data_IF_983718393518
#
_entry.id   IF_983718393518
#
_cell.length_a   1.000
_cell.length_b   1.000
_cell.length_c   1.000
_cell.angle_alpha   90.00
_cell.angle_beta   90.00
_cell.angle_gamma   90.00
#
_symmetry.space_group_name_H-M   'P 1'
#
loop_
_entity.id
_entity.type
_entity.pdbx_description
1 polymer ?
#
# COMPACT_ATOMS: atom_id res chain seq x y z
N UNK A 1 32.45 6.20 -11.42
CA UNK A 1 30.76 6.35 -11.14
C UNK A 1 30.15 6.98 -11.86
N UNK A 2 29.26 6.40 -12.84
CA UNK A 2 28.40 6.75 -13.76
C UNK A 2 28.52 7.51 -14.91
N UNK A 3 29.56 6.63 -16.02
CA UNK A 3 30.35 8.19 -16.70
C UNK A 3 29.43 9.28 -17.45
N UNK A 4 28.34 9.17 -17.59
CA UNK A 4 26.98 10.06 -18.05
C UNK A 4 26.23 11.13 -16.88
N UNK A 5 26.57 10.99 -15.59
CA UNK A 5 26.16 11.81 -14.32
C UNK A 5 27.62 12.78 -14.35
N UNK A 6 28.47 12.47 -14.03
CA UNK A 6 29.90 12.68 -13.89
C UNK A 6 29.96 14.03 -15.02
N UNK A 7 30.08 14.45 -15.47
CA UNK A 7 29.54 15.72 -16.88
C UNK A 7 28.72 16.66 -16.85
N UNK A 8 27.43 15.87 -15.80
CA UNK A 8 26.07 16.68 -15.50
C UNK A 8 25.89 17.81 -15.14
N UNK A 9 25.15 19.47 -15.20
CA UNK A 9 25.32 20.35 -14.43
C UNK A 9 25.08 20.32 -13.39
N UNK A 10 25.25 20.84 -11.73
CA UNK A 10 24.34 20.78 -10.12
C UNK A 10 23.12 20.88 -10.26
N UNK A 11 22.38 21.48 -10.92
CA UNK A 11 21.09 21.67 -10.98
C UNK A 11 20.33 20.25 -11.49
N UNK A 12 21.20 19.23 -12.71
CA UNK A 12 20.78 17.76 -13.01
C UNK A 12 20.99 17.02 -12.06
N UNK A 13 21.90 17.25 -10.98
CA UNK A 13 22.96 16.18 -10.97
C UNK A 13 21.59 16.10 -9.23
N UNK A 14 21.28 17.14 -8.89
CA UNK A 14 20.27 17.80 -7.57
C UNK A 14 18.77 17.28 -7.68
N UNK A 15 18.73 17.17 -9.23
CA UNK A 15 17.32 16.96 -9.55
C UNK A 15 17.27 14.89 -9.58
N UNK A 16 17.80 14.62 -10.49
CA UNK A 16 18.16 13.06 -10.41
C UNK A 16 18.46 12.55 -8.57
N UNK A 17 18.95 13.02 -8.32
CA UNK A 17 19.32 12.50 -6.60
C UNK A 17 17.76 12.93 -5.30
N UNK A 18 17.52 13.91 -5.69
CA UNK A 18 15.94 14.10 -5.47
C UNK A 18 15.25 13.00 -5.62
N UNK A 19 14.82 12.95 -7.05
CA UNK A 19 13.96 11.76 -7.22
C UNK A 19 14.43 10.53 -6.86
N UNK A 20 15.72 10.22 -6.64
CA UNK A 20 16.23 8.71 -6.72
C UNK A 20 15.98 8.94 -5.09
N UNK A 21 15.99 9.83 -3.75
CA UNK A 21 15.47 9.67 -2.63
C UNK A 21 13.77 9.93 -2.17
N UNK A 22 13.28 10.26 -3.12
CA UNK A 22 11.75 10.27 -3.04
C UNK A 22 11.24 8.98 -3.29
N UNK A 23 11.86 8.16 -4.65
CA UNK A 23 11.72 6.93 -5.11
C UNK A 23 12.33 5.46 -3.91
N UNK A 24 13.28 6.24 -3.36
CA UNK A 24 13.75 5.29 -2.01
C UNK A 24 12.99 4.93 -0.78
N UNK A 25 11.98 5.80 -0.79
CA UNK A 25 10.77 5.78 0.16
C UNK A 25 10.09 4.74 -0.42
N UNK A 26 9.98 4.37 -1.40
CA UNK A 26 8.87 3.74 -1.70
C UNK A 26 9.08 2.23 -1.23
N UNK A 27 8.02 1.80 -0.71
CA UNK A 27 7.73 0.11 -0.34
C UNK A 27 6.80 -0.74 -0.77
N UNK A 28 6.93 -1.88 -1.33
CA UNK A 28 5.75 -2.54 -1.64
C UNK A 28 4.52 -3.47 -0.53
N UNK A 29 3.99 -3.18 -0.44
CA UNK A 29 2.01 -3.49 0.37
C UNK A 29 2.23 -5.44 0.05
N UNK A 30 2.22 -5.05 -1.51
CA UNK A 30 1.79 -6.77 -1.91
C UNK A 30 2.96 -7.97 -1.83
N UNK A 31 4.54 -7.41 -1.56
CA UNK A 31 5.15 -8.24 -1.03
C UNK A 31 5.22 -8.29 0.53
N UNK A 32 4.89 -7.41 1.18
CA UNK A 32 4.63 -6.98 2.32
C UNK A 32 3.32 -8.11 3.04
N UNK A 33 2.02 -8.38 2.35
CA UNK A 33 1.09 -8.98 2.37
C UNK A 33 1.15 -10.59 1.76
N UNK A 34 2.49 -10.76 0.97
CA UNK A 34 2.82 -12.16 0.58
C UNK A 34 3.53 -12.74 1.52
N UNK A 35 4.46 -12.55 2.07
CA UNK A 35 5.07 -12.63 3.55
C UNK A 35 4.39 -13.16 4.77
N UNK A 36 3.34 -12.12 4.95
CA UNK A 36 2.89 -12.39 6.11
C UNK A 36 1.63 -13.33 5.64
N UNK A 37 0.74 -13.63 4.59
CA UNK A 37 0.12 -14.94 4.42
C UNK A 37 0.88 -16.00 4.18
N UNK A 38 2.40 -16.22 3.94
CA UNK A 38 2.66 -17.06 3.67
C UNK A 38 3.47 -17.35 5.04
N UNK A 39 4.07 -16.57 6.11
CA UNK A 39 4.17 -16.89 7.77
C UNK A 39 3.22 -17.33 8.38
N UNK A 40 1.78 -16.69 8.13
CA UNK A 40 0.52 -16.49 8.67
C UNK A 40 0.82 -15.39 10.10
N UNK A 41 1.60 -14.63 9.36
CA UNK A 41 2.18 -13.57 10.37
C UNK A 41 0.98 -12.76 11.07
N UNK A 42 0.59 -13.00 12.39
CA UNK A 42 -1.08 -12.04 13.05
C UNK A 42 -0.07 -11.94 14.49
N UNK A 43 -0.22 -10.57 14.43
CA UNK A 43 0.01 -9.46 15.76
C UNK A 43 -0.05 -8.01 15.67
N UNK A 44 0.53 -7.31 16.64
CA UNK A 44 0.75 -6.30 16.98
C UNK A 44 1.51 -5.66 15.76
N UNK A 45 2.93 -6.36 15.47
CA UNK A 45 4.11 -5.92 14.84
C UNK A 45 3.46 -5.80 13.42
N UNK A 46 2.60 -6.69 12.88
CA UNK A 46 2.20 -7.21 11.72
C UNK A 46 1.43 -6.17 11.29
N UNK A 47 0.30 -5.69 12.08
CA UNK A 47 -0.43 -4.59 11.94
C UNK A 47 0.01 -3.83 11.80
N UNK A 48 1.14 -3.12 12.57
CA UNK A 48 2.29 -1.79 12.34
C UNK A 48 2.67 -1.47 11.19
N UNK A 49 3.53 -2.76 10.91
CA UNK A 49 3.76 -2.83 9.53
C UNK A 49 2.78 -2.91 8.33
N UNK A 50 1.78 -3.49 8.54
CA UNK A 50 0.55 -2.79 7.50
C UNK A 50 0.10 -1.80 6.84
N UNK A 51 -0.22 -0.95 8.36
CA UNK A 51 -0.18 0.40 8.48
C UNK A 51 0.83 1.56 8.45
N UNK A 52 1.70 1.39 8.65
CA UNK A 52 2.87 2.55 8.28
C UNK A 52 3.19 2.22 6.22
N UNK A 53 2.72 0.71 5.74
CA UNK A 53 3.11 0.69 4.65
C UNK A 53 2.16 1.01 3.81
N UNK A 54 0.91 0.99 3.87
CA UNK A 54 -0.48 1.34 2.97
C UNK A 54 -0.11 3.52 3.68
N UNK A 55 0.11 3.85 4.97
CA UNK A 55 0.33 5.45 4.48
C UNK A 55 1.28 5.63 4.13
N UNK A 56 2.49 5.18 3.73
CA UNK A 56 4.11 5.55 2.97
C UNK A 56 3.16 5.47 1.36
N UNK A 57 2.87 4.46 1.25
CA UNK A 57 2.45 4.14 0.18
C UNK A 57 1.88 5.32 -0.45
N UNK A 58 0.67 6.26 0.29
CA UNK A 58 -0.10 7.59 -0.51
C UNK A 58 1.47 8.32 -0.34
N UNK A 59 2.22 8.45 1.11
CA UNK A 59 3.30 9.83 0.96
C UNK A 59 3.95 10.05 -0.32
N UNK A 60 4.72 8.15 -0.65
CA UNK A 60 5.74 8.44 -1.74
C UNK A 60 4.61 9.23 -3.20
N UNK A 61 4.15 8.47 -3.19
CA UNK A 61 3.30 9.15 -4.61
C UNK A 61 3.41 10.66 -4.62
N UNK A 62 2.45 11.33 -3.39
CA UNK A 62 2.37 12.71 -3.42
C UNK A 62 3.83 13.04 -3.68
N UNK A 63 4.82 12.64 -2.55
CA UNK A 63 6.09 13.23 -2.49
C UNK A 63 6.74 13.26 -4.00
N UNK A 64 6.58 11.93 -5.03
CA UNK A 64 6.90 11.92 -6.18
C UNK A 64 6.84 13.03 -6.96
N UNK A 65 5.13 12.88 -7.52
CA UNK A 65 4.35 13.67 -7.49
C UNK A 65 4.77 15.51 -7.82
N UNK A 66 5.25 15.82 -6.56
CA UNK A 66 5.19 17.20 -5.71
C UNK A 66 7.36 17.61 -6.67
N UNK A 67 8.05 16.65 -6.69
CA UNK A 67 9.09 16.60 -6.77
C UNK A 67 9.59 16.05 -8.27
N UNK A 68 8.65 15.37 -9.07
CA UNK A 68 8.74 16.10 -10.14
C UNK A 68 8.50 17.21 -11.03
N UNK A 69 7.26 17.61 -10.30
CA UNK A 69 6.55 19.15 -10.90
C UNK A 69 7.87 20.60 -10.72
N UNK A 70 8.18 19.87 -9.43
CA UNK A 70 9.57 20.41 -8.98
C UNK A 70 10.45 21.22 -10.19
N UNK A 71 11.04 19.80 -10.26
CA UNK A 71 11.99 19.32 -11.10
C UNK A 71 12.25 20.20 -12.14
N UNK A 72 10.78 19.99 -13.14
CA UNK A 72 10.60 20.35 -14.39
C UNK A 72 10.69 22.10 -15.07
N UNK A 73 10.02 22.37 -13.04
CA UNK A 73 10.38 24.10 -13.10
C UNK A 73 11.96 24.42 -13.39
N UNK A 74 12.49 23.32 -12.43
CA UNK A 74 13.96 23.65 -12.14
C UNK A 74 14.95 23.95 -13.49
N UNK A 75 14.59 22.63 -14.50
CA UNK A 75 15.72 21.87 -15.16
C UNK A 75 15.78 22.22 -16.74
N UNK A 76 14.01 22.04 -17.00
CA UNK A 76 13.43 22.89 -18.43
C UNK A 76 13.44 24.12 -18.28
N UNK A 77 13.75 24.45 -19.82
CA UNK A 77 14.36 26.30 -20.10
C UNK A 77 12.80 26.14 -19.90
N UNK A 78 12.71 27.71 -19.09
CA UNK A 78 11.54 28.35 -19.31
C UNK A 78 11.79 28.96 -20.77
N UNK A 79 10.65 28.76 -21.23
CA UNK A 79 10.04 29.09 -22.16
C UNK A 79 10.64 30.43 -22.22
N UNK A 80 11.75 31.55 -22.82
CA UNK A 80 12.40 32.86 -22.78
C UNK A 80 11.32 33.70 -21.89
N UNK A 81 10.10 33.74 -22.44
CA UNK A 81 9.21 34.67 -21.80
C UNK A 81 8.33 33.99 -20.72
N UNK A 82 8.37 33.03 -20.07
CA UNK A 82 7.37 32.41 -19.00
C UNK A 82 7.33 33.51 -17.94
N UNK A 83 6.52 33.98 -17.48
CA UNK A 83 6.84 34.94 -15.91
C UNK A 83 7.12 33.91 -15.17
N UNK A 84 7.78 34.09 -13.81
CA UNK A 84 8.18 33.56 -12.66
C UNK A 84 7.20 32.93 -11.84
N UNK A 85 6.34 33.77 -11.82
CA UNK A 85 5.06 33.34 -11.03
C UNK A 85 4.52 32.18 -11.64
N UNK A 86 4.12 32.31 -12.85
CA UNK A 86 3.36 30.80 -13.84
C UNK A 86 4.22 29.51 -13.73
N UNK A 87 5.92 29.59 -13.26
CA UNK A 87 6.69 28.85 -13.13
C UNK A 87 6.29 28.08 -11.98
N UNK A 88 5.95 28.82 -10.89
CA UNK A 88 5.44 28.30 -9.34
C UNK A 88 4.09 27.60 -9.21
N UNK A 89 2.80 28.24 -10.20
CA UNK A 89 1.91 28.13 -10.04
C UNK A 89 1.51 26.81 -11.08
N UNK A 90 1.91 26.38 -12.02
CA UNK A 90 1.98 25.15 -12.96
C UNK A 90 1.81 24.10 -11.92
N UNK A 91 3.18 23.74 -11.00
CA UNK A 91 2.98 22.24 -10.17
C UNK A 91 1.65 22.10 -9.48
N UNK A 92 1.56 23.18 -8.91
CA UNK A 92 0.39 23.36 -7.87
C UNK A 92 -0.98 23.26 -8.82
N UNK A 93 -0.91 23.23 -9.92
CA UNK A 93 -2.46 23.73 -10.48
C UNK A 93 -2.16 21.96 -11.66
N UNK A 94 -0.87 21.38 -11.78
CA UNK A 94 -0.75 19.90 -12.53
C UNK A 94 -1.21 19.08 -11.32
N UNK A 95 -1.03 19.08 -10.33
CA UNK A 95 -1.32 18.19 -8.83
C UNK A 95 -3.10 18.32 -8.67
N UNK A 96 -3.39 19.53 -8.65
CA UNK A 96 -4.37 19.92 -7.88
C UNK A 96 -5.48 19.19 -9.69
N UNK A 97 -5.04 19.13 -10.49
CA UNK A 97 -5.99 18.62 -12.01
C UNK A 97 -6.23 17.50 -11.70
N UNK A 98 -4.54 16.79 -11.52
CA UNK A 98 -4.68 15.14 -11.05
C UNK A 98 -5.91 14.68 -10.11
N UNK A 99 -5.82 15.46 -9.05
CA UNK A 99 -6.50 15.11 -8.12
C UNK A 99 -8.26 15.56 -8.32
N UNK A 100 -8.56 16.26 -9.23
CA UNK A 100 -10.01 16.40 -10.10
C UNK A 100 -9.91 15.55 -10.62
N UNK A 101 -9.45 15.25 -11.17
CA UNK A 101 -9.96 14.19 -12.37
C UNK A 101 -10.02 12.81 -11.62
N UNK A 102 -9.00 12.44 -10.66
CA UNK A 102 -9.05 11.22 -9.83
C UNK A 102 -10.33 11.58 -9.52
N UNK A 103 -11.09 12.45 -8.62
CA UNK A 103 -12.15 12.84 -7.59
C UNK A 103 -13.68 12.95 -9.00
N UNK A 104 -12.93 13.14 -10.15
CA UNK A 104 -14.63 13.08 -11.48
C UNK A 104 -14.47 11.69 -11.66
N UNK A 105 -13.60 10.80 -11.99
CA UNK A 105 -13.36 9.49 -12.53
C UNK A 105 -14.29 8.54 -11.20
N UNK A 106 -13.50 8.66 -9.85
CA UNK A 106 -14.12 7.93 -8.88
C UNK A 106 -15.87 8.04 -8.60
N UNK A 107 -16.33 9.39 -8.60
CA UNK A 107 -17.55 9.31 -8.91
C UNK A 107 -18.03 8.97 -9.97
N UNK A 108 -17.66 9.03 -11.19
CA UNK A 108 -18.15 8.77 -12.86
C UNK A 108 -18.38 6.98 -12.02
N UNK A 109 -16.81 6.50 -12.11
CA UNK A 109 -17.19 4.69 -11.62
C UNK A 109 -18.23 4.18 -10.70
N UNK A 110 -18.18 5.12 -9.65
CA UNK A 110 -19.41 4.85 -8.68
C UNK A 110 -20.70 5.12 -8.92
N UNK A 111 -20.66 6.03 -10.14
CA UNK A 111 -22.20 6.40 -11.01
C UNK A 111 -22.37 4.45 -11.36
N UNK A 112 -21.63 4.66 -12.70
CA UNK A 112 -21.91 3.09 -13.67
C UNK A 112 -21.23 2.17 -12.70
N UNK A 113 -20.82 1.76 -11.61
CA UNK A 113 -21.47 0.67 -10.77
C UNK A 113 -22.49 0.66 -10.21
N UNK A 114 -23.60 1.82 -9.52
CA UNK A 114 -24.57 1.50 -9.53
C UNK A 114 -25.70 1.48 -10.06
N UNK A 115 -24.96 1.91 -11.71
CA UNK A 115 -26.10 1.34 -13.08
C UNK A 115 -26.16 -0.24 -13.25
N UNK A 116 -25.03 -0.50 -12.83
CA UNK A 116 -25.06 -2.01 -13.10
C UNK A 116 -25.54 -3.05 -12.22
N UNK A 117 -26.20 -3.92 -12.89
CA UNK A 117 -27.08 -5.03 -11.88
C UNK A 117 -25.87 -5.78 -10.98
N UNK A 118 -26.68 -5.52 -9.54
CA UNK A 118 -25.40 -6.53 -8.21
C UNK A 118 -25.02 -7.93 -8.64
N UNK A 119 -24.13 -8.15 -8.72
CA UNK A 119 -23.91 -9.99 -8.43
C UNK A 119 -23.77 -10.58 -7.02
N UNK A 120 -24.76 -10.94 -6.60
CA UNK A 120 -24.85 -11.29 -5.50
C UNK A 120 -23.25 -12.48 -5.81
N UNK A 121 -22.22 -12.76 -4.62
CA UNK A 121 -21.59 -13.85 -4.48
C UNK A 121 -22.47 -14.99 -4.19
N UNK A 122 -23.26 -15.55 -4.82
CA UNK A 122 -24.44 -16.91 -4.38
C UNK A 122 -23.16 -17.56 -4.40
N UNK A 123 -22.87 -18.00 -3.47
CA UNK A 123 -21.27 -19.06 -3.20
C UNK A 123 -22.59 -20.68 -3.88
N UNK A 124 -21.98 -21.46 -4.46
CA UNK A 124 -22.15 -22.56 -5.38
C UNK A 124 -23.50 -23.25 -5.26
N UNK A 125 -24.16 -22.84 -4.30
CA UNK A 125 -25.51 -23.97 -3.82
C UNK A 125 -26.53 -24.36 -4.37
N UNK A 126 -26.51 -23.26 -5.91
CA UNK A 126 -27.90 -23.31 -6.86
C UNK A 126 -26.95 -24.05 -7.94
N UNK A 127 -25.81 -24.48 -7.73
CA UNK A 127 -25.24 -25.13 -9.19
C UNK A 127 -25.61 -26.29 -10.04
N UNK A 128 -26.73 -26.80 -8.78
CA UNK A 128 -27.74 -28.31 -9.22
C UNK A 128 -28.62 -28.35 -10.03
N UNK A 129 -29.36 -27.28 -10.52
CA UNK A 129 -30.47 -26.88 -11.20
C UNK A 129 -30.85 -27.12 -12.45
N UNK A 130 -31.05 -27.49 -13.27
CA UNK A 130 -31.29 -27.06 -15.12
C UNK A 130 -31.06 -25.87 -15.35
N UNK A 131 -31.78 -25.16 -14.37
CA UNK A 131 -31.69 -23.52 -14.84
C UNK A 131 -31.06 -22.23 -14.25
N UNK A 132 -30.11 -23.16 -12.76
CA UNK A 132 -28.94 -22.84 -12.69
C UNK A 132 -27.84 -22.32 -13.25
N UNK A 133 -27.12 -23.04 -14.53
CA UNK A 133 -26.10 -22.93 -15.49
C UNK A 133 -26.54 -21.31 -16.19
N UNK A 134 -28.02 -21.01 -16.77
CA UNK A 134 -27.79 -19.95 -17.47
C UNK A 134 -27.75 -18.42 -16.32
N UNK A 135 -28.26 -18.51 -15.12
CA UNK A 135 -28.47 -17.78 -14.26
C UNK A 135 -26.99 -17.65 -13.83
N UNK A 136 -26.17 -18.61 -13.27
CA UNK A 136 -24.51 -18.43 -13.42
C UNK A 136 -23.69 -17.79 -14.03
N UNK A 137 -23.93 -18.18 -15.79
CA UNK A 137 -23.45 -17.44 -16.36
C UNK A 137 -23.70 -16.07 -16.77
N UNK A 138 -24.72 -15.78 -16.70
CA UNK A 138 -25.57 -14.20 -16.46
C UNK A 138 -24.88 -13.62 -15.41
N UNK A 139 -24.92 -14.34 -14.22
CA UNK A 139 -23.55 -13.40 -13.05
C UNK A 139 -22.47 -13.26 -13.37
N UNK A 140 -21.79 -14.57 -14.02
CA UNK A 140 -20.49 -14.29 -14.19
C UNK A 140 -19.95 -13.26 -15.64
N UNK A 141 -21.00 -12.92 -16.35
CA UNK A 141 -20.68 -12.34 -17.30
C UNK A 141 -21.09 -10.37 -16.87
N UNK A 142 -22.07 -10.63 -15.88
CA UNK A 142 -22.01 -9.04 -15.41
C UNK A 142 -20.91 -8.77 -14.38
N UNK A 143 -19.92 -10.00 -13.53
CA UNK A 143 -18.77 -9.95 -12.95
C UNK A 143 -18.00 -9.15 -13.94
N UNK A 144 -17.83 -10.07 -14.81
CA UNK A 144 -16.95 -9.46 -15.61
C UNK A 144 -17.07 -7.77 -16.38
N UNK A 145 -18.22 -7.57 -16.83
CA UNK A 145 -18.75 -6.68 -17.14
C UNK A 145 -18.46 -5.23 -15.88
N UNK A 146 -18.79 -5.62 -14.75
CA UNK A 146 -18.25 -4.33 -13.59
C UNK A 146 -16.97 -4.49 -14.15
N UNK A 147 -15.55 -5.93 -13.82
CA UNK A 147 -14.29 -5.68 -14.01
C UNK A 147 -14.12 -4.98 -14.99
N UNK A 148 -14.22 -4.88 -16.39
CA UNK A 148 -14.11 -4.20 -17.54
C UNK A 148 -14.27 -2.85 -17.31
N UNK A 149 -15.47 -2.56 -16.87
CA UNK A 149 -16.04 -0.86 -16.40
C UNK A 149 -14.85 -0.49 -15.56
N UNK A 150 -14.69 -1.20 -14.38
CA UNK A 150 -13.33 -0.75 -13.22
C UNK A 150 -12.38 -0.55 -14.44
N UNK A 151 -11.35 -1.21 -15.20
CA UNK A 151 -10.39 -1.51 -15.93
C UNK A 151 -10.69 -0.34 -16.91
N UNK A 152 -11.68 0.09 -17.53
CA UNK A 152 -12.01 1.23 -18.11
C UNK A 152 -12.25 2.67 -17.96
N UNK A 153 -12.82 2.83 -17.26
CA UNK A 153 -12.66 4.19 -16.21
C UNK A 153 -11.40 4.72 -15.78
N UNK A 154 -10.53 3.51 -15.25
CA UNK A 154 -9.16 3.79 -14.83
C UNK A 154 -8.27 3.88 -15.82
N UNK A 155 -8.34 3.19 -16.81
CA UNK A 155 -7.36 3.80 -18.18
C UNK A 155 -7.84 4.74 -19.06
N UNK A 156 -9.38 5.40 -18.95
CA UNK A 156 -9.47 6.47 -19.54
C UNK A 156 -8.80 7.84 -18.17
N UNK A 157 -9.10 7.32 -17.12
CA UNK A 157 -8.60 9.03 -15.81
C UNK A 157 -7.36 8.98 -16.14
N UNK A 158 -6.09 7.66 -16.09
CA UNK A 158 -4.94 7.68 -16.63
C UNK A 158 -4.57 8.68 -17.92
N UNK A 159 -5.62 7.84 -19.02
CA UNK A 159 -5.15 8.65 -20.47
C UNK A 159 -4.90 10.12 -20.27
N UNK A 160 -6.43 10.42 -20.02
CA UNK A 160 -6.76 11.63 -19.80
C UNK A 160 -6.30 12.51 -18.55
N UNK A 161 -5.18 12.07 -17.40
CA UNK A 161 -4.37 12.62 -17.37
C UNK A 161 -2.74 13.00 -17.81
N UNK A 162 -2.49 12.04 -18.48
CA UNK A 162 -1.53 11.82 -19.13
C UNK A 162 -1.69 12.87 -20.08
N UNK A 163 -2.62 13.20 -20.98
CA UNK A 163 -2.83 13.92 -22.08
C UNK A 163 -2.82 15.59 -21.58
N UNK A 164 -3.41 16.12 -20.04
CA UNK A 164 -3.34 17.20 -19.44
C UNK A 164 -1.93 17.44 -18.80
N UNK A 165 -1.05 16.87 -19.09
CA UNK A 165 0.14 16.98 -18.38
C UNK A 165 0.13 16.78 -17.07
N UNK A 166 -0.70 16.17 -16.71
CA UNK A 166 -0.97 15.59 -15.19
C UNK A 166 -0.80 14.40 -14.22
N UNK A 167 -0.60 14.15 -13.27
CA UNK A 167 0.02 12.96 -12.61
C UNK A 167 -1.05 11.87 -12.64
N UNK A 168 -0.63 10.99 -13.48
CA UNK A 168 -1.70 9.72 -13.77
C UNK A 168 -1.51 9.19 -12.84
N UNK A 169 -0.77 8.60 -12.17
CA UNK A 169 -1.09 7.60 -10.83
C UNK A 169 -1.49 8.47 -9.43
N UNK A 170 -1.05 9.50 -9.59
CA UNK A 170 -2.45 10.35 -8.48
C UNK A 170 -3.54 10.71 -8.88
N UNK A 171 -3.89 10.69 -10.17
CA UNK A 171 -5.49 10.90 -10.56
C UNK A 171 -6.01 8.99 -10.15
N UNK A 172 -5.41 7.87 -10.27
CA UNK A 172 -5.73 6.51 -10.05
C UNK A 172 -6.17 6.41 -8.97
N UNK A 173 -5.23 6.97 -7.76
CA UNK A 173 -5.13 6.82 -6.38
C UNK A 173 -5.90 7.48 -5.79
N UNK A 174 -5.93 8.82 -6.26
CA UNK A 174 -7.61 9.69 -5.70
C UNK A 174 -8.83 8.95 -5.74
N UNK A 175 -9.07 8.57 -7.49
CA UNK A 175 -10.21 7.61 -7.87
C UNK A 175 -10.72 6.76 -7.28
N UNK A 176 -9.62 5.50 -6.50
CA UNK A 176 -9.83 4.53 -6.02
C UNK A 176 -9.82 4.97 -3.95
N UNK A 177 -9.63 6.31 -4.06
CA UNK A 177 -9.59 6.66 -2.77
C UNK A 177 -11.10 7.43 -2.55
N UNK A 178 -11.45 8.20 -3.42
CA UNK A 178 -12.89 8.55 -3.61
C UNK A 178 -13.69 7.48 -3.31
N UNK A 179 -13.73 6.65 -4.10
CA UNK A 179 -14.46 5.01 -4.46
C UNK A 179 -14.43 4.15 -3.16
N UNK A 180 -13.55 3.96 -2.34
CA UNK A 180 -13.59 3.17 -0.84
C UNK A 180 -14.04 4.20 0.02
N UNK A 181 -14.18 5.65 0.35
CA UNK A 181 -14.53 6.36 1.50
C UNK A 181 -15.69 7.14 1.44
N UNK A 182 -16.93 6.43 -0.35
CA UNK A 182 -18.31 6.62 0.10
C UNK A 182 -18.70 6.32 1.32
N UNK A 183 -19.67 6.86 1.85
CA UNK A 183 -20.25 6.75 3.00
C UNK A 183 -21.73 6.50 2.45
N UNK A 184 -22.67 5.52 2.46
CA UNK A 184 -23.69 4.75 2.13
C UNK A 184 -24.08 3.86 2.81
N UNK A 185 -25.48 3.28 2.62
CA UNK A 185 -25.98 1.80 3.21
C UNK A 185 -25.59 0.72 2.47
N UNK A 186 -24.57 1.09 1.69
CA UNK A 186 -23.54 -0.60 1.31
C UNK A 186 -22.54 -0.33 1.14
N UNK A 187 -21.63 0.36 1.65
CA UNK A 187 -20.51 0.88 1.25
C UNK A 187 -19.36 -0.43 1.92
N UNK A 188 -19.92 -1.00 3.14
CA UNK A 188 -18.71 -2.25 2.86
C UNK A 188 -18.93 -3.28 1.86
N UNK A 189 -20.25 -3.67 1.33
CA UNK A 189 -20.49 -4.46 0.52
C UNK A 189 -20.01 -3.97 -0.91
N UNK A 190 -19.54 -2.65 -1.21
CA UNK A 190 -19.06 -2.43 -2.53
C UNK A 190 -17.55 -2.12 -2.16
N UNK A 191 -17.13 -2.04 -1.27
CA UNK A 191 -15.90 -2.06 -0.84
C UNK A 191 -15.00 -3.65 -1.06
N UNK A 192 -16.01 -4.56 -0.38
CA UNK A 192 -15.47 -5.94 -1.11
C UNK A 192 -15.47 -6.74 -2.64
N UNK A 193 -16.51 -5.96 -3.11
CA UNK A 193 -16.65 -6.37 -4.41
C UNK A 193 -15.81 -5.49 -5.35
N UNK A 194 -15.64 -4.18 -4.69
CA UNK A 194 -14.43 -3.67 -5.45
C UNK A 194 -13.25 -4.37 -5.50
N UNK A 195 -12.63 -4.71 -4.25
CA UNK A 195 -12.04 -5.86 -3.96
C UNK A 195 -11.66 -6.91 -4.49
N UNK A 196 -12.30 -8.14 -4.64
CA UNK A 196 -12.98 -9.23 -5.99
C UNK A 196 -12.95 -8.51 -6.73
N UNK A 197 -13.15 -7.51 -7.48
CA UNK A 197 -13.05 -7.00 -9.04
C UNK A 197 -11.37 -6.84 -9.29
N UNK A 198 -11.24 -5.86 -8.37
CA UNK A 198 -9.55 -5.61 -8.89
C UNK A 198 -8.58 -6.70 -8.76
N UNK A 199 -8.81 -7.68 -7.60
CA UNK A 199 -7.92 -8.73 -7.24
C UNK A 199 -7.90 -10.27 -8.57
N UNK A 200 -9.31 -9.58 -9.42
CA UNK A 200 -9.60 -10.54 -10.55
C UNK A 200 -8.53 -10.02 -11.61
N UNK A 201 -8.35 -8.57 -11.34
CA UNK A 201 -7.75 -7.78 -12.92
C UNK A 201 -6.21 -8.37 -12.48
N UNK A 202 -5.33 -8.02 -10.57
CA UNK A 202 -4.73 -8.23 -10.73
C UNK A 202 -3.76 -9.00 -10.92
N UNK A 203 -4.19 -10.47 -11.41
CA UNK A 203 -3.34 -11.68 -11.95
C UNK A 203 -2.58 -11.01 -12.96
N UNK A 204 -3.11 -10.69 -14.32
CA UNK A 204 -2.96 -10.36 -15.26
C UNK A 204 -2.44 -9.78 -15.93
N UNK A 205 -2.80 -8.34 -14.99
CA UNK A 205 -1.78 -7.07 -15.35
C UNK A 205 -0.10 -7.48 -14.42
N UNK A 206 -0.07 -7.80 -12.79
CA UNK A 206 1.05 -8.04 -12.49
C UNK A 206 2.17 -8.89 -13.24
N UNK A 207 1.42 -10.09 -14.04
CA UNK A 207 2.15 -11.34 -14.79
C UNK A 207 2.71 -10.32 -15.86
N UNK A 208 2.10 -9.31 -16.67
CA UNK A 208 2.34 -8.62 -17.56
C UNK A 208 3.34 -7.66 -17.38
N UNK A 209 3.13 -6.65 -16.18
CA UNK A 209 4.00 -5.73 -15.69
C UNK A 209 5.42 -6.22 -15.13
N UNK A 210 5.23 -7.19 -14.41
CA UNK A 210 6.83 -7.98 -13.70
C UNK A 210 7.30 -8.62 -15.46
N UNK A 211 6.81 -9.45 -16.26
CA UNK A 211 7.17 -10.31 -17.35
C UNK A 211 8.08 -8.96 -18.37
N UNK A 212 7.10 -7.45 -18.33
CA UNK A 212 7.76 -6.61 -19.24
C UNK A 212 8.70 -5.94 -18.70
N UNK A 213 8.67 -5.55 -16.97
CA UNK A 213 9.49 -5.30 -16.54
C UNK A 213 11.19 -5.78 -16.54
N UNK A 214 11.14 -7.13 -16.02
CA UNK A 214 11.67 -8.00 -16.16
C UNK A 214 12.67 -7.94 -17.87
N UNK A 215 12.02 -8.24 -19.28
CA UNK A 215 12.27 -8.27 -20.07
C UNK A 215 12.87 -6.88 -20.57
N UNK A 216 12.75 -5.49 -19.84
CA UNK A 216 13.41 -4.06 -19.95
C UNK A 216 14.70 -4.21 -19.21
N UNK A 217 15.41 -5.00 -18.53
CA UNK A 217 15.94 -4.83 -17.96
C UNK A 217 17.55 -5.22 -18.84
N UNK A 218 18.56 -4.43 -18.76
CA UNK A 218 19.82 -4.30 -19.71
C UNK A 218 20.68 -4.49 -19.05
N UNK A 219 20.77 -6.16 -18.57
CA UNK A 219 21.45 -6.44 -17.58
C UNK A 219 23.52 -6.22 -18.08
N UNK A 220 23.69 -5.90 -19.24
CA UNK A 220 24.98 -5.26 -19.27
C UNK A 220 25.39 -4.03 -19.06
N UNK A 221 24.01 -3.26 -18.84
CA UNK A 221 23.99 -1.75 -17.95
C UNK A 221 23.92 -2.17 -16.43
N UNK A 222 23.23 -3.05 -16.12
CA UNK A 222 22.99 -3.43 -14.37
C UNK A 222 24.58 -3.97 -13.99
N UNK A 223 25.17 -4.28 -15.09
CA UNK A 223 26.19 -4.72 -14.72
C UNK A 223 27.34 -3.32 -14.27
N UNK A 224 27.78 -2.79 -15.25
CA UNK A 224 28.41 -1.31 -15.17
C UNK A 224 27.97 -0.73 -14.24
N UNK A 225 26.94 -0.62 -13.84
CA UNK A 225 26.04 0.00 -12.32
C UNK A 225 26.03 -0.80 -11.07
N UNK A 226 26.51 -1.65 -11.31
CA UNK A 226 26.23 -2.43 -10.01
C UNK A 226 26.80 -2.29 -8.80
N UNK A 227 28.16 -2.06 -8.97
CA UNK A 227 29.09 -1.34 -8.06
C UNK A 227 28.13 0.12 -7.41
N UNK A 228 27.81 1.33 -8.02
CA UNK A 228 27.09 2.27 -7.69
C UNK A 228 25.61 1.87 -7.39
N UNK A 229 24.99 0.96 -7.73
CA UNK A 229 23.60 0.57 -6.93
C UNK A 229 23.98 -0.06 -5.28
N UNK A 230 25.05 -1.01 -5.21
CA UNK A 230 25.49 -1.80 -4.51
C UNK A 230 25.86 -0.07 -3.03
N UNK A 231 26.23 0.62 -3.28
CA UNK A 231 26.50 2.17 -2.84
C UNK A 231 25.40 2.35 -2.20
N UNK A 232 24.40 2.85 -3.49
CA UNK A 232 23.08 3.31 -2.99
C UNK A 232 22.09 2.56 -2.06
N UNK A 233 22.42 1.16 -2.44
CA UNK A 233 21.43 0.18 -1.34
C UNK A 233 21.91 -0.24 0.26
N UNK A 234 23.37 0.12 0.12
CA UNK A 234 23.27 0.25 1.80
C UNK A 234 23.26 1.05 2.24
N UNK A 235 23.37 2.70 1.36
CA UNK A 235 23.04 3.79 2.57
C UNK A 235 21.57 3.67 2.54
N UNK A 236 20.76 3.39 1.52
CA UNK A 236 19.38 2.98 1.76
C UNK A 236 18.65 2.33 3.04
N UNK A 237 19.36 0.76 3.36
CA UNK A 237 19.42 0.40 4.58
C UNK A 237 19.76 1.17 5.44
N UNK A 238 20.78 1.78 5.52
CA UNK A 238 21.38 2.20 6.45
C UNK A 238 20.40 3.61 7.25
N UNK A 239 19.81 4.00 6.12
CA UNK A 239 18.41 5.35 6.14
C UNK A 239 17.17 4.54 6.69
N UNK A 240 16.34 3.35 6.09
CA UNK A 240 15.53 2.67 6.62
C UNK A 240 16.27 2.45 8.20
N UNK A 241 17.33 1.55 8.14
CA UNK A 241 17.53 1.40 9.96
C UNK A 241 17.29 2.49 10.67
N UNK A 242 18.13 3.89 10.49
CA UNK A 242 18.06 5.16 11.43
C UNK A 242 16.53 5.42 11.28
N UNK A 243 15.71 5.92 10.34
CA UNK A 243 14.16 6.18 10.06
C UNK A 243 13.75 4.99 10.80
N UNK A 244 13.54 3.90 10.88
CA UNK A 244 12.92 3.22 11.84
C UNK A 244 13.29 3.41 13.17
N UNK A 245 14.16 3.31 13.74
CA UNK A 245 14.86 3.33 15.27
C UNK A 245 14.37 4.68 15.31
N UNK A 246 14.46 5.75 14.73
CA UNK A 246 14.42 7.17 15.33
C UNK A 246 12.48 7.17 15.45
N UNK A 247 11.85 6.83 14.50
CA UNK A 247 10.27 6.58 14.21
C UNK A 247 9.75 5.60 15.75
N UNK A 248 10.16 4.73 16.07
CA UNK A 248 9.65 3.58 16.96
C UNK A 248 10.41 4.55 18.52
N UNK A 249 11.46 5.30 18.36
CA UNK A 249 11.54 5.87 19.88
C UNK A 249 10.87 7.23 20.33
N UNK A 250 10.70 7.70 18.65
CA UNK A 250 9.61 9.20 19.08
C UNK A 250 7.95 8.69 19.57
N UNK A 251 7.68 7.34 19.48
CA UNK A 251 6.47 6.41 19.76
C UNK A 251 6.68 5.54 20.89
N UNK A 252 7.65 5.79 21.63
CA UNK A 252 8.15 4.72 22.88
C UNK A 252 7.35 3.36 22.62
N UNK A 253 8.05 2.90 21.10
CA UNK A 253 7.55 1.65 20.71
C UNK A 253 8.43 0.42 21.67
N UNK A 254 8.38 -0.88 21.64
CA UNK A 254 9.34 -1.78 22.55
C UNK A 254 10.40 -1.93 22.20
N UNK A 255 11.66 -2.17 23.05
CA UNK A 255 12.96 -1.88 22.23
C UNK A 255 12.96 -3.11 21.22
N UNK A 256 12.50 -4.26 21.10
CA UNK A 256 11.99 -4.98 19.79
C UNK A 256 11.86 -4.44 18.81
N UNK A 257 10.95 -4.04 18.54
CA UNK A 257 10.56 -3.37 17.60
C UNK A 257 11.53 -2.29 16.71
N UNK A 258 11.86 -1.66 17.51
CA UNK A 258 13.51 -0.65 17.37
C UNK A 258 14.48 -0.98 16.63
N UNK A 259 14.48 -2.49 16.89
CA UNK A 259 15.64 -3.08 16.05
C UNK A 259 15.15 -4.06 15.32
N UNK A 260 13.99 -4.18 15.01
CA UNK A 260 13.62 -5.26 14.06
C UNK A 260 12.25 -4.73 12.94
N UNK A 261 11.86 -3.19 12.88
CA UNK A 261 11.12 -2.83 12.03
C UNK A 261 12.11 -2.56 11.02
N UNK A 262 13.11 -2.36 10.94
CA UNK A 262 13.29 -1.94 9.26
C UNK A 262 13.52 -2.42 8.42
N UNK A 263 13.59 -3.86 8.79
CA UNK A 263 13.61 -5.22 7.83
C UNK A 263 12.68 -5.54 7.49
N UNK A 264 11.34 -5.19 7.90
CA UNK A 264 9.99 -4.88 7.03
C UNK A 264 9.64 -3.98 6.24
N UNK A 265 10.81 -2.85 5.79
CA UNK A 265 10.36 -1.67 4.98
C UNK A 265 11.22 -2.10 3.46
N UNK A 266 12.65 -2.85 3.68
CA UNK A 266 13.36 -3.11 2.65
C UNK A 266 13.04 -2.78 1.81
N UNK A 267 11.61 -4.40 1.09
CA UNK A 267 11.54 -4.66 -0.60
C UNK A 267 11.00 -3.42 -0.94
N UNK A 268 11.15 -2.95 -2.29
CA UNK A 268 10.65 -2.48 -3.20
C UNK A 268 9.49 -3.07 -4.40
N UNK A 269 9.09 -3.02 -5.05
CA UNK A 269 8.32 -3.46 -6.29
C UNK A 269 7.46 -2.29 -7.31
N UNK A 270 6.01 -2.72 -7.32
CA UNK A 270 5.88 -2.31 -9.00
C UNK A 270 5.46 -0.99 -8.68
N UNK A 271 5.43 0.10 -7.55
CA UNK A 271 5.05 1.27 -7.40
C UNK A 271 6.12 1.99 -7.94
N UNK A 272 7.65 1.63 -7.04
CA UNK A 272 8.59 1.85 -7.30
C UNK A 272 9.28 1.92 -8.74
N UNK A 273 9.03 0.73 -9.18
CA UNK A 273 9.04 0.38 -10.68
C UNK A 273 8.89 1.07 -11.78
N UNK A 274 6.97 1.88 -11.20
CA UNK A 274 6.12 2.57 -12.40
C UNK A 274 6.90 4.01 -11.89
N UNK A 275 6.93 4.82 -11.09
CA UNK A 275 7.38 5.62 -11.22
C UNK A 275 8.93 5.86 -11.60
N UNK A 276 9.99 5.20 -11.29
CA UNK A 276 10.96 4.86 -12.43
C UNK A 276 11.19 4.92 -13.74
N UNK A 277 9.73 4.08 -14.35
CA UNK A 277 9.28 3.87 -15.56
C UNK A 277 8.68 5.50 -16.32
N UNK A 278 8.19 6.10 -14.87
CA UNK A 278 7.61 7.37 -15.38
C UNK A 278 8.56 8.38 -15.41
N UNK A 279 9.74 8.62 -14.58
CA UNK A 279 10.63 9.32 -14.80
C UNK A 279 11.26 9.36 -16.02
N UNK A 280 11.94 8.07 -16.48
CA UNK A 280 12.14 7.99 -17.80
C UNK A 280 12.01 8.16 -19.21
N UNK A 281 10.20 8.15 -18.75
CA UNK A 281 9.56 9.03 -20.17
C UNK A 281 9.55 10.37 -19.70
N UNK A 282 9.82 11.30 -18.86
CA UNK A 282 9.13 12.18 -18.44
C UNK A 282 10.35 13.28 -18.95
N UNK A 283 11.57 12.70 -18.58
CA UNK A 283 13.24 12.81 -18.79
C UNK A 283 13.94 12.53 -19.36
N UNK A 284 13.32 12.82 -21.35
CA UNK A 284 14.10 12.25 -22.38
C UNK A 284 15.58 12.15 -21.93
N UNK A 285 16.20 13.14 -22.13
CA UNK A 285 17.41 13.38 -21.59
C UNK A 285 18.27 12.70 -20.53
N UNK A 286 17.84 12.26 -19.58
CA UNK A 286 18.29 11.25 -18.43
C UNK A 286 17.64 10.31 -17.84
N UNK A 287 16.72 10.71 -17.98
CA UNK A 287 15.49 9.39 -17.55
C UNK A 287 15.98 8.27 -17.44
N UNK A 288 15.97 7.72 -19.24
CA UNK A 288 16.59 6.50 -19.30
C UNK A 288 17.72 6.22 -18.26
N UNK A 289 18.80 6.76 -18.29
CA UNK A 289 19.77 5.93 -17.11
C UNK A 289 19.35 6.32 -16.24
N UNK A 290 18.79 7.46 -15.63
CA UNK A 290 17.68 6.92 -14.17
C UNK A 290 16.97 5.67 -14.00
N UNK A 291 16.09 5.49 -15.20
CA UNK A 291 14.95 4.24 -14.50
C UNK A 291 16.45 3.11 -14.70
N UNK A 292 17.25 2.67 -15.33
CA UNK A 292 18.29 1.71 -15.62
C UNK A 292 18.46 1.64 -14.04
N UNK A 293 19.31 2.47 -13.65
CA UNK A 293 20.24 2.91 -12.03
C UNK A 293 19.26 2.38 -10.86
N UNK A 294 17.83 3.26 -11.19
CA UNK A 294 16.86 2.62 -10.37
C UNK A 294 16.14 1.15 -9.86
N UNK A 295 16.02 0.68 -10.89
CA UNK A 295 16.08 -0.72 -11.39
C UNK A 295 17.15 -1.91 -10.96
N UNK A 296 18.26 -1.44 -10.62
CA UNK A 296 19.00 -1.78 -10.33
C UNK A 296 19.13 -2.43 -9.09
N UNK A 297 18.70 -0.96 -8.15
CA UNK A 297 18.78 -1.20 -6.63
C UNK A 297 17.55 -1.45 -6.62
N UNK A 298 16.33 -1.29 -6.96
CA UNK A 298 15.02 -1.84 -6.40
C UNK A 298 15.26 -3.68 -6.85
N UNK A 299 15.99 -4.14 -8.00
CA UNK A 299 16.29 -5.36 -7.75
C UNK A 299 16.99 -6.05 -6.58
N UNK A 300 17.87 -5.52 -6.19
CA UNK A 300 18.71 -5.24 -4.72
C UNK A 300 17.22 -5.84 -3.79
N UNK A 301 16.48 -4.39 -3.37
CA UNK A 301 15.67 -4.54 -2.36
C UNK A 301 14.92 -5.39 -2.40
N UNK A 302 14.50 -6.12 -3.68
CA UNK A 302 13.15 -6.69 -4.01
C UNK A 302 13.60 -8.57 -3.60
N UNK A 303 15.23 -8.71 -3.46
CA UNK A 303 16.26 -10.30 -3.25
C UNK A 303 16.02 -10.12 -1.95
N UNK A 304 16.86 -8.99 -1.45
CA UNK A 304 17.10 -9.03 0.65
C UNK A 304 15.90 -8.61 1.05
N UNK A 305 14.68 -8.28 0.62
CA UNK A 305 13.89 -7.76 1.93
C UNK A 305 12.81 -9.03 2.39
N UNK A 306 12.29 -9.47 1.25
CA UNK A 306 11.52 -10.98 1.76
C UNK A 306 12.36 -11.57 2.71
N UNK A 307 13.50 -12.02 2.83
CA UNK A 307 14.46 -12.47 3.61
C UNK A 307 14.34 -12.44 4.97
N UNK A 308 14.77 -10.63 4.75
CA UNK A 308 14.37 -9.60 6.29
C UNK A 308 13.30 -9.91 6.65
N UNK A 309 12.79 -9.93 6.41
CA UNK A 309 10.92 -9.38 6.77
C UNK A 309 10.47 -10.72 7.22
N UNK A 310 10.77 -11.71 6.41
CA UNK A 310 9.91 -13.40 7.60
C UNK A 310 11.30 -13.53 8.66
N UNK A 311 12.50 -13.14 8.87
CA UNK A 311 13.40 -13.29 10.22
C UNK A 311 12.94 -12.09 10.99
N UNK A 312 12.38 -10.46 10.57
CA UNK A 312 11.96 -9.97 11.80
C UNK A 312 10.50 -10.52 12.35
N UNK A 313 9.67 -11.39 11.20
CA UNK A 313 8.56 -11.77 12.09
C UNK A 313 8.50 -13.10 13.10
N UNK A 314 9.82 -14.02 12.62
CA UNK A 314 9.95 -14.98 13.57
C UNK A 314 10.93 -14.38 14.83
N UNK A 315 11.77 -13.44 14.82
CA UNK A 315 12.58 -12.61 16.06
C UNK A 315 11.60 -12.40 16.89
N UNK A 316 9.94 -11.72 16.11
CA UNK A 316 9.14 -10.59 17.13
C UNK A 316 8.59 -12.23 17.35
N UNK A 317 7.93 -13.46 17.27
CA UNK A 317 7.37 -14.33 17.58
C UNK A 317 5.77 -14.68 16.95
N UNK A 318 5.65 -13.15 16.04
CA UNK A 318 4.76 -13.45 14.96
C UNK A 318 4.34 -14.30 13.91
N UNK A 319 5.26 -15.13 13.86
CA UNK A 319 5.29 -16.07 12.37
C UNK A 319 4.92 -17.79 13.06
N UNK A 320 3.45 -17.28 12.87
CA UNK A 320 2.84 -18.74 13.22
C UNK A 320 3.05 -20.02 12.42
N UNK A 321 3.31 -19.81 10.92
CA UNK A 321 3.93 -21.09 10.30
C UNK A 321 5.42 -21.37 10.81
N UNK A 322 6.12 -20.55 11.77
CA UNK A 322 7.40 -21.15 11.74
C UNK A 322 7.66 -21.63 13.23
N UNK A 323 6.25 -21.15 13.89
CA UNK A 323 6.19 -21.16 15.35
C UNK A 323 5.81 -23.08 15.28
N UNK A 324 5.29 -23.78 14.48
CA UNK A 324 5.36 -25.24 14.17
C UNK A 324 6.60 -26.35 14.66
N UNK A 325 7.53 -25.01 14.38
CA UNK A 325 9.03 -25.75 14.23
C UNK A 325 9.97 -25.22 15.68
N UNK A 326 9.29 -23.81 16.51
CA UNK A 326 10.37 -23.17 16.88
C UNK A 326 9.79 -22.73 18.61
N UNK A 327 10.33 -23.32 19.68
CA UNK A 327 9.96 -22.64 21.12
C UNK A 327 9.10 -21.52 20.74
N UNK A 328 7.51 -21.44 21.62
CA UNK A 328 7.21 -19.92 22.15
C UNK A 328 7.51 -19.24 22.89
N UNK A 329 7.47 -17.86 22.67
CA UNK A 329 7.83 -16.87 23.62
C UNK A 329 6.70 -16.33 23.64
N UNK A 330 5.95 -16.79 24.97
CA UNK A 330 4.81 -15.71 25.26
C UNK A 330 5.06 -14.27 25.37
N UNK A 331 4.88 -13.27 24.20
CA UNK A 331 4.19 -11.89 24.92
C UNK A 331 2.81 -11.72 24.90
N UNK A 332 2.78 -11.36 26.04
CA UNK A 332 1.26 -11.26 26.43
C UNK A 332 0.99 -9.77 26.13
N UNK A 333 -0.61 -9.70 25.96
CA UNK A 333 -1.61 -8.61 25.59
C UNK A 333 -0.81 -7.24 26.05
N UNK A 334 -0.19 -6.58 25.54
CA UNK A 334 0.92 -5.19 26.43
C UNK A 334 -0.33 -4.42 24.83
N UNK A 335 -1.71 -4.10 25.24
CA UNK A 335 -2.53 -3.28 24.40
C UNK A 335 -1.96 -2.08 24.09
N UNK A 336 -1.98 -1.89 23.06
CA UNK A 336 -1.92 0.04 22.68
C UNK A 336 -1.99 0.90 23.69
N UNK A 337 -3.75 0.74 24.43
CA UNK A 337 -3.73 1.84 25.53
C UNK A 337 -3.03 2.14 26.65
N UNK A 338 -1.86 0.72 27.00
CA UNK A 338 -1.09 1.09 27.85
C UNK A 338 -0.05 2.67 27.84
N UNK A 339 0.38 2.12 26.50
CA UNK A 339 1.74 3.63 26.02
C UNK A 339 0.59 5.00 26.33
N UNK A 340 -0.37 4.87 25.75
CA UNK A 340 -1.71 6.15 25.60
C UNK A 340 -1.90 6.89 27.13
N UNK A 341 -1.63 5.94 27.71
CA UNK A 341 -1.98 6.41 29.19
C UNK A 341 -3.66 6.62 29.53
N UNK A 342 -4.53 5.72 28.72
CA UNK A 342 -5.64 5.67 28.70
C UNK A 342 -6.34 4.79 29.64
N UNK A 343 -6.06 4.97 30.73
CA UNK A 343 -6.82 4.08 31.48
C UNK A 343 -7.75 4.32 32.27
N UNK A 344 -8.98 3.47 31.97
CA UNK A 344 -10.04 3.98 32.50
C UNK A 344 -10.19 2.69 33.74
N UNK A 345 -11.14 3.12 34.89
CA UNK A 345 -11.27 2.76 36.24
C UNK A 345 -11.45 1.27 36.62
N UNK A 346 -10.48 0.63 37.13
CA UNK A 346 -10.78 -0.96 38.08
C UNK A 346 -11.66 -1.39 38.31
N UNK A 347 -11.85 -2.29 37.09
CA UNK A 347 -12.68 -4.19 37.36
C UNK A 347 -11.85 -4.86 38.73
N UNK A 348 -11.97 -4.78 40.12
CA UNK A 348 -11.50 -5.83 41.15
C UNK A 348 -12.13 -7.00 40.86
N UNK A 349 -10.97 -8.10 40.27
CA UNK A 349 -11.59 -9.52 40.17
C UNK A 349 -10.96 -9.95 41.48
N UNK A 350 -11.92 -10.32 42.94
CA UNK A 350 -11.32 -11.34 43.50
C UNK A 350 -11.02 -12.83 43.06
N UNK A 351 -9.72 -12.89 44.27
CA UNK A 351 -9.70 -14.50 43.72
C UNK A 351 -10.11 -14.93 44.83
N UNK A 352 -10.76 -16.08 44.70
CA UNK A 352 -11.25 -17.15 45.74
C UNK A 352 -10.86 -18.82 44.79
N UNK A 353 -10.06 -19.64 45.63
CA UNK A 353 -10.14 -20.83 45.15
C UNK A 353 -10.56 -22.11 45.98
N UNK A 354 -11.08 -23.26 45.22
CA UNK A 354 -11.06 -24.24 46.38
C UNK A 354 -11.98 -25.39 45.30
N UNK A 355 -11.26 -26.57 44.94
CA UNK A 355 -11.79 -27.88 45.77
C UNK A 355 -12.70 -28.88 44.38
N UNK A 356 -12.47 -29.60 43.56
CA UNK A 356 -12.83 -31.34 43.91
C UNK A 356 -14.46 -31.68 43.02
N UNK A 357 -14.63 -32.73 42.55
CA UNK A 357 -15.77 -33.72 42.47
C UNK A 357 -15.95 -33.69 41.13
N UNK A 358 -15.85 -35.44 41.03
CA UNK A 358 -16.23 -35.21 39.28
C UNK A 358 -17.70 -35.64 39.33
N UNK A 359 -18.43 -35.82 37.68
CA UNK A 359 -19.45 -36.11 37.38
C UNK A 359 -20.20 -35.66 35.93
N UNK A 360 -20.17 -37.35 35.62
CA UNK A 360 -21.03 -37.06 33.71
C UNK A 360 -22.05 -36.42 33.63
N UNK A 361 -22.49 -36.65 32.48
CA UNK A 361 -23.55 -35.55 32.10
C UNK A 361 -23.63 -34.62 31.17
N UNK A 362 -23.63 -35.28 29.76
CA UNK A 362 -24.00 -34.74 28.52
C UNK A 362 -25.06 -33.95 28.50
N UNK A 363 -25.29 -33.02 28.31
CA UNK A 363 -26.35 -31.64 27.25
C UNK A 363 -25.09 -31.16 26.05
N UNK A 364 -26.52 -31.15 24.70
CA UNK A 364 -26.34 -30.25 23.19
C UNK A 364 -26.14 -28.77 23.75
N UNK A 365 -25.61 -28.21 22.42
CA UNK A 365 -25.80 -27.21 21.42
C UNK A 365 -25.93 -25.89 22.11
N UNK A 366 -25.38 -25.19 21.20
CA UNK A 366 -25.52 -23.59 20.79
C UNK A 366 -24.50 -22.45 21.74
N UNK A 367 -23.75 -22.13 20.91
CA UNK A 367 -23.02 -20.76 21.46
C UNK A 367 -21.72 -20.64 20.51
N UNK A 368 -21.97 -19.51 19.50
CA UNK A 368 -21.22 -18.80 18.67
C UNK A 368 -20.48 -18.24 19.54
N UNK A 369 -18.97 -18.10 19.53
CA UNK A 369 -17.74 -17.15 19.14
C UNK A 369 -17.73 -16.58 18.62
N UNK A 370 -18.23 -14.94 19.25
CA UNK A 370 -17.71 -14.50 17.57
C UNK A 370 -16.09 -13.98 17.80
N UNK A 371 -15.52 -14.41 16.64
CA UNK A 371 -14.21 -14.05 15.73
C UNK A 371 -13.92 -12.47 15.80
N UNK A 372 -14.39 -11.48 17.07
CA UNK A 372 -13.72 -10.18 16.94
C UNK A 372 -12.45 -9.98 17.20
N UNK A 373 -11.81 -10.77 15.71
CA UNK A 373 -10.52 -10.58 15.48
C UNK A 373 -10.58 -9.22 14.80
N UNK A 374 -9.83 -7.74 15.07
CA UNK A 374 -9.56 -6.86 13.98
C UNK A 374 -9.19 -7.03 13.43
N UNK A 375 -9.61 -7.49 11.99
CA UNK A 375 -9.02 -8.01 10.45
C UNK A 375 -7.90 -7.33 9.66
N UNK A 376 -7.03 -7.49 9.07
CA UNK A 376 -6.15 -6.58 8.67
C UNK A 376 -7.00 -5.21 7.64
N UNK A 377 -8.19 -5.46 7.48
CA UNK A 377 -9.37 -5.08 7.37
C UNK A 377 -9.57 -3.46 8.42
N UNK A 378 -9.78 -3.85 9.45
CA UNK A 378 -9.71 -2.97 10.87
C UNK A 378 -8.98 -2.11 10.63
N UNK A 379 -7.45 -2.50 10.65
CA UNK A 379 -6.04 -1.78 10.57
C UNK A 379 -6.26 -0.59 9.67
N UNK A 380 -6.23 -1.43 7.77
CA UNK A 380 -6.54 -0.17 6.86
C UNK A 380 -8.00 0.89 7.27
N UNK A 381 -8.81 0.21 7.65
CA UNK A 381 -9.83 1.36 7.70
C UNK A 381 -9.63 2.51 8.97
N UNK A 382 -8.61 1.57 10.28
CA UNK A 382 -8.18 3.15 11.11
C UNK A 382 -7.03 3.90 10.54
N UNK A 383 -6.06 3.42 10.16
CA UNK A 383 -5.18 4.08 9.33
C UNK A 383 -5.89 5.02 8.16
N UNK A 384 -7.11 4.65 7.34
CA UNK A 384 -7.37 5.51 6.50
C UNK A 384 -7.93 6.75 7.12
N UNK A 385 -9.22 6.44 8.48
CA UNK A 385 -9.73 7.17 9.10
C UNK A 385 -8.75 8.14 9.99
N UNK A 386 -7.54 7.77 10.32
CA UNK A 386 -6.65 8.77 11.17
C UNK A 386 -6.21 9.52 9.98
N UNK A 387 -6.17 9.68 8.75
CA UNK A 387 -5.68 10.46 7.72
C UNK A 387 -6.78 11.82 7.36
N UNK A 388 -7.69 11.47 7.38
CA UNK A 388 -9.49 11.65 7.26
C UNK A 388 -10.11 13.04 8.14
N UNK A 389 -9.60 13.12 9.53
CA UNK A 389 -10.38 13.52 10.54
C UNK A 389 -11.64 13.20 11.26
N UNK A 390 -11.08 11.71 12.43
CA UNK A 390 -12.50 11.19 12.86
C UNK A 390 -13.42 12.32 13.51
N UNK A 391 -14.37 13.23 12.66
CA UNK A 391 -15.28 14.09 13.61
C UNK A 391 -16.60 12.78 13.91
N UNK A 392 -16.71 11.86 14.84
CA UNK A 392 -17.77 11.12 15.62
C UNK A 392 -17.55 10.94 16.54
N UNK A 393 -17.36 11.48 18.08
CA UNK A 393 -17.93 11.50 19.39
C UNK A 393 -19.08 12.89 19.60
N UNK A 394 -19.90 12.67 19.54
CA UNK A 394 -21.15 13.73 20.03
C UNK A 394 -22.52 13.49 19.49
N UNK A 395 -22.75 12.65 19.07
CA UNK A 395 -24.15 12.69 18.71
C UNK A 395 -25.01 11.18 19.15
N UNK A 396 -24.88 10.31 19.96
CA UNK A 396 -25.86 9.13 20.75
C UNK A 396 -26.48 9.48 21.94
N UNK A 397 -26.05 11.09 22.80
CA UNK A 397 -26.50 11.00 24.33
C UNK A 397 -27.77 12.30 24.05
N UNK A 398 -28.65 11.95 23.33
CA UNK A 398 -29.58 13.04 23.48
C UNK A 398 -31.23 12.76 23.09
N UNK A 399 -30.74 11.27 22.76
CA UNK A 399 -32.65 10.49 22.73
C UNK A 399 -32.27 8.79 23.65
N UNK A 400 -32.06 9.50 25.10
CA UNK A 400 -32.77 8.72 26.39
C UNK A 400 -33.09 9.20 27.39
#
# INVERSE_FOLDING_TARGET
>A
MLPKFAQMDAAHVAAVASLGATLMMARSPASAIAVLKEMEGKGPFSSLVMAVVVVKDVVVIISYAVNVELIRVAILPSAADRPQLLSMVLPVLSVALSISLGVCGGLVLAMLLRSLPHVAHTGGAAAGTAGGGAAAAAASNAFKLRQAVVLGVATLTFQLAHHFDAEPLLACVTMGLVLVNRRHERADKDKEELHAMVTGIMGLTNVAFFGLAGASLKLGALTDMFSAALVVFAVRLGAIWLGSWAGCTATATSAEYRRLFWMSMVTQAGVAMGLARLAGTRFPDWGPHFQTFMMAIILLNLLVGPPLFRQALVRVGEARAALGLLPVKDHGPRSLGAALGLGGPGGSGSGVGGGGGGGLGGLKENGGTGEDGVGVDGVVNAAVGLVLGDHNQDKSDRDQ
#
